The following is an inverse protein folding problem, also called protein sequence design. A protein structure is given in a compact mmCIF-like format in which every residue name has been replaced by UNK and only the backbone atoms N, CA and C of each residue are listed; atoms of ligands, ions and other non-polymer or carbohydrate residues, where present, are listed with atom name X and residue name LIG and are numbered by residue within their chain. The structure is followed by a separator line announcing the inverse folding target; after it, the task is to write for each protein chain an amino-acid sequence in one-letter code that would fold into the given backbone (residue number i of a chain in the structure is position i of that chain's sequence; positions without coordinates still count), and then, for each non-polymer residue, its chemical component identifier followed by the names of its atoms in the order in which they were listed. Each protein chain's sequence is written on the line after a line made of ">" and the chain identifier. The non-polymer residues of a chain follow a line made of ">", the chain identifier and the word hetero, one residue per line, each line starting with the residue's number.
data_IF_366373023745
#
_entry.id   IF_366373023745
#
_cell.length_a   1.000
_cell.length_b   1.000
_cell.length_c   1.000
_cell.angle_alpha   90.00
_cell.angle_beta   90.00
_cell.angle_gamma   90.00
#
_symmetry.space_group_name_H-M   'P 1'
#
loop_
_entity.id
_entity.type
_entity.pdbx_description
1 polymer ?
#
# COMPACT_ATOMS: atom_id res chain seq x y z
N UNK A 1 -36.19 -5.76 36.13
CA UNK A 1 -35.04 -5.11 36.67
C UNK A 1 -33.87 -5.48 35.20
N UNK A 2 -33.97 -4.37 34.29
CA UNK A 2 -32.75 -4.23 33.65
C UNK A 2 -31.39 -4.22 34.15
N UNK A 3 -30.81 -5.26 33.95
CA UNK A 3 -29.59 -5.44 34.51
C UNK A 3 -28.36 -4.59 33.63
N UNK A 4 -28.35 -3.18 33.98
CA UNK A 4 -26.92 -2.44 33.00
C UNK A 4 -26.29 -3.87 33.32
N UNK A 5 -25.09 -3.66 32.39
CA UNK A 5 -23.75 -4.44 31.25
C UNK A 5 -23.09 -3.61 31.15
N UNK A 6 -21.85 -3.15 31.78
CA UNK A 6 -20.70 -2.01 31.34
C UNK A 6 -20.23 -2.85 29.88
N UNK A 7 -19.87 -4.10 30.02
CA UNK A 7 -19.38 -5.17 28.90
C UNK A 7 -20.49 -4.91 27.51
N UNK A 8 -21.27 -5.27 28.01
CA UNK A 8 -22.28 -5.29 26.34
C UNK A 8 -22.27 -3.46 26.02
N UNK A 9 -22.26 -2.41 26.99
CA UNK A 9 -22.08 -1.08 26.14
C UNK A 9 -20.66 -0.97 26.01
N UNK A 10 -19.84 -1.55 26.93
CA UNK A 10 -18.25 -1.32 26.12
C UNK A 10 -17.86 -2.25 24.22
N UNK A 11 -18.77 -3.16 24.47
CA UNK A 11 -18.85 -4.06 23.00
C UNK A 11 -19.44 -3.44 21.69
N UNK A 12 -20.73 -2.44 22.37
CA UNK A 12 -21.39 -1.80 21.95
C UNK A 12 -20.71 -0.43 20.83
N UNK A 13 -19.97 -0.11 21.34
CA UNK A 13 -19.07 0.94 21.19
C UNK A 13 -17.67 0.75 20.53
N UNK A 14 -17.56 -0.38 20.96
CA UNK A 14 -15.73 -0.97 20.20
C UNK A 14 -16.44 -1.67 19.12
N UNK A 15 -17.52 -2.48 18.56
CA UNK A 15 -17.92 -2.48 17.80
C UNK A 15 -18.51 -1.11 16.75
N UNK A 16 -19.04 -0.44 17.09
CA UNK A 16 -19.64 1.38 16.58
C UNK A 16 -17.84 1.79 15.96
N UNK A 17 -16.92 1.87 16.58
CA UNK A 17 -15.94 2.35 16.47
C UNK A 17 -14.59 1.24 14.95
N UNK A 18 -15.04 0.13 15.03
CA UNK A 18 -14.33 -0.53 14.22
C UNK A 18 -15.26 -0.99 13.28
N UNK A 19 -16.83 -0.68 12.97
CA UNK A 19 -17.48 0.08 11.60
C UNK A 19 -17.26 0.94 11.39
N UNK A 20 -16.92 1.97 12.29
CA UNK A 20 -16.73 3.44 11.11
C UNK A 20 -15.46 3.25 10.55
N UNK A 21 -14.59 2.65 11.02
CA UNK A 21 -12.88 2.51 10.69
C UNK A 21 -12.88 1.35 10.01
N UNK A 22 -13.68 0.76 9.45
CA UNK A 22 -13.88 -0.29 8.07
C UNK A 22 -14.52 0.00 7.32
N UNK A 23 -15.09 1.67 7.09
CA UNK A 23 -15.85 1.77 6.05
C UNK A 23 -15.53 1.70 4.66
N UNK A 24 -15.65 1.04 3.60
CA UNK A 24 -15.71 0.59 2.02
C UNK A 24 -15.16 2.22 1.57
N UNK A 25 -16.03 3.40 1.89
CA UNK A 25 -15.62 4.45 1.51
C UNK A 25 -14.06 5.25 1.58
N UNK A 26 -13.34 4.01 2.51
CA UNK A 26 -12.13 4.14 3.04
C UNK A 26 -10.83 4.22 1.73
N UNK A 27 -11.08 2.40 1.13
CA UNK A 27 -10.70 2.05 0.34
C UNK A 27 -10.72 2.85 -1.28
N UNK A 28 -12.06 3.32 -1.67
CA UNK A 28 -12.58 4.09 -2.55
C UNK A 28 -11.98 5.42 -2.75
N UNK A 29 -11.37 5.86 -1.75
CA UNK A 29 -10.59 7.25 -1.14
C UNK A 29 -9.62 7.15 -1.89
N UNK A 30 -8.50 6.02 -1.45
CA UNK A 30 -7.64 6.02 -2.62
C UNK A 30 -7.18 5.45 -3.83
N UNK A 31 -7.98 5.11 -4.37
CA UNK A 31 -8.15 4.41 -5.54
C UNK A 31 -8.90 4.96 -6.84
N UNK A 32 -8.37 6.04 -7.47
CA UNK A 32 -9.06 6.15 -8.44
C UNK A 32 -9.26 5.77 -9.94
N UNK A 33 -10.00 6.02 -11.11
CA UNK A 33 -9.75 5.40 -12.52
C UNK A 33 -8.45 5.34 -12.42
N UNK A 34 -7.90 6.26 -12.58
CA UNK A 34 -6.35 6.07 -13.76
C UNK A 34 -5.34 5.22 -12.23
N UNK A 35 -5.82 5.14 -11.12
CA UNK A 35 -5.00 4.10 -10.50
C UNK A 35 -5.44 2.65 -10.36
N UNK A 36 -6.60 2.45 -10.89
CA UNK A 36 -7.27 1.40 -11.15
C UNK A 36 -6.97 0.69 -12.37
N UNK A 37 -6.25 1.74 -13.44
CA UNK A 37 -5.86 1.27 -15.00
C UNK A 37 -4.22 0.53 -14.69
N UNK A 38 -3.65 1.49 -13.91
CA UNK A 38 -2.53 1.40 -13.69
C UNK A 38 -2.19 0.25 -13.13
N UNK A 39 -3.61 -0.24 -12.15
CA UNK A 39 -3.01 -1.87 -10.87
C UNK A 39 -3.73 -3.33 -12.33
N UNK A 40 -4.40 -2.24 -13.23
CA UNK A 40 -4.84 -3.49 -14.34
C UNK A 40 -3.60 -3.77 -15.23
N UNK A 41 -2.61 -3.15 -15.82
CA UNK A 41 -1.84 -2.97 -16.44
C UNK A 41 -0.96 -4.01 -15.89
N UNK A 42 -0.33 -3.50 -14.36
CA UNK A 42 0.56 -4.42 -13.50
C UNK A 42 0.18 -6.33 -13.46
N UNK A 43 -1.34 -5.74 -13.27
CA UNK A 43 -1.72 -7.43 -13.10
C UNK A 43 -1.40 -8.09 -14.24
N UNK A 44 -1.96 -7.10 -15.92
CA UNK A 44 -1.47 -7.89 -17.04
C UNK A 44 -0.13 -8.37 -17.15
N UNK A 45 0.93 -8.08 -16.69
CA UNK A 45 2.05 -7.58 -16.69
C UNK A 45 2.89 -8.88 -15.87
N UNK A 46 2.30 -9.06 -14.77
CA UNK A 46 2.97 -9.76 -14.04
C UNK A 46 2.10 -11.61 -14.18
N UNK A 47 0.77 -11.64 -14.78
CA UNK A 47 0.13 -12.39 -15.16
C UNK A 47 0.97 -13.13 -16.32
N UNK A 48 1.30 -12.36 -17.42
CA UNK A 48 2.14 -12.49 -18.37
C UNK A 48 3.60 -13.04 -18.00
N UNK A 49 4.23 -12.22 -17.52
CA UNK A 49 5.31 -13.20 -17.19
C UNK A 49 5.26 -14.13 -16.29
N UNK A 50 4.78 -14.50 -15.35
CA UNK A 50 4.87 -15.44 -14.07
C UNK A 50 3.62 -16.83 -15.11
N UNK A 51 3.02 -16.79 -16.09
CA UNK A 51 2.59 -17.86 -16.29
C UNK A 51 1.14 -18.01 -15.25
N UNK A 52 1.56 -17.41 -14.14
CA UNK A 52 0.03 -18.00 -13.18
C UNK A 52 -0.84 -16.72 -13.34
N UNK A 53 -2.30 -16.70 -13.45
CA UNK A 53 -3.58 -16.00 -12.82
C UNK A 53 -3.10 -15.76 -10.65
N UNK A 54 -3.52 -17.16 -10.18
CA UNK A 54 -3.15 -16.47 -8.83
C UNK A 54 -2.28 -16.05 -7.98
N UNK A 55 -1.01 -16.13 -8.93
CA UNK A 55 0.33 -15.37 -8.06
C UNK A 55 0.12 -14.04 -9.10
N UNK A 56 -0.07 -13.47 -10.06
CA UNK A 56 -0.37 -11.93 -10.03
C UNK A 56 -1.66 -11.34 -9.31
N UNK A 57 -2.86 -12.51 -9.34
CA UNK A 57 -3.48 -11.68 -8.21
C UNK A 57 -3.30 -11.29 -7.28
N UNK A 58 -2.01 -11.93 -6.64
CA UNK A 58 -1.44 -12.50 -5.47
C UNK A 58 -0.88 -10.94 -5.21
N UNK A 59 0.34 -10.77 -5.80
CA UNK A 59 0.85 -9.30 -6.07
C UNK A 59 0.07 -8.17 -6.20
N UNK A 60 -1.32 -7.91 -7.16
CA UNK A 60 -1.89 -6.80 -6.76
C UNK A 60 -2.40 -6.63 -5.51
N UNK A 61 -3.29 -7.86 -4.91
CA UNK A 61 -3.95 -7.72 -3.98
C UNK A 61 -3.02 -7.13 -2.56
N UNK A 62 -1.93 -7.48 -2.45
CA UNK A 62 -0.80 -7.48 -1.43
C UNK A 62 -0.42 -5.96 -1.65
N UNK A 63 0.13 -5.41 -3.04
CA UNK A 63 0.21 -4.28 -2.85
C UNK A 63 -0.84 -3.05 -2.39
N UNK A 64 -1.94 -3.35 -2.88
CA UNK A 64 -3.43 -2.53 -2.46
C UNK A 64 -3.49 -2.72 -1.43
N UNK A 65 -3.32 -3.93 -0.41
CA UNK A 65 -3.68 -4.11 1.17
C UNK A 65 -2.66 -3.10 1.99
N UNK A 66 -1.51 -3.13 1.30
CA UNK A 66 -0.54 -2.32 2.05
C UNK A 66 -0.49 -0.78 1.60
N UNK A 67 -1.09 -0.28 0.37
CA UNK A 67 -1.26 0.79 0.10
C UNK A 67 -2.02 1.15 0.72
N UNK A 68 -3.25 0.73 1.16
CA UNK A 68 -4.91 0.91 1.94
C UNK A 68 -4.19 1.47 3.35
N UNK A 69 -3.41 0.39 3.96
CA UNK A 69 -2.90 0.15 5.04
C UNK A 69 -2.24 1.75 5.28
N UNK A 70 -1.28 1.89 4.70
CA UNK A 70 -0.09 3.00 4.74
C UNK A 70 -1.13 4.36 5.10
N UNK A 71 -2.29 4.39 3.64
CA UNK A 71 -2.75 5.61 3.82
C UNK A 71 -4.23 5.52 5.04
N UNK A 72 -4.46 4.47 5.71
CA UNK A 72 -5.18 4.69 7.09
C UNK A 72 -3.77 5.18 8.26
N UNK A 73 -2.94 4.66 8.29
CA UNK A 73 -2.17 5.03 9.28
C UNK A 73 -1.96 6.69 9.43
N UNK A 74 -1.62 7.26 8.03
CA UNK A 74 -0.95 8.83 7.58
C UNK A 74 -2.50 9.67 8.08
N UNK A 75 -3.79 8.93 7.70
CA UNK A 75 -5.16 9.58 7.62
C UNK A 75 -6.05 9.38 9.33
N UNK A 76 -4.58 8.81 10.10
CA UNK A 76 -5.00 8.75 11.74
C UNK A 76 -3.80 9.20 12.35
N UNK A 77 -2.82 10.04 11.82
CA UNK A 77 -2.22 10.82 12.20
C UNK A 77 -1.23 9.52 13.29
N UNK A 78 -0.75 8.67 12.40
CA UNK A 78 -0.10 7.57 13.53
C UNK A 78 1.19 7.51 13.14
N UNK A 79 1.73 8.00 12.56
CA UNK A 79 3.38 8.13 11.95
C UNK A 79 3.69 9.46 13.07
N UNK A 80 4.83 9.30 13.41
CA UNK A 80 6.05 10.15 14.33
C UNK A 80 6.35 10.99 13.04
N UNK A 81 6.82 12.01 13.60
CA UNK A 81 8.11 13.06 12.60
C UNK A 81 8.69 12.51 11.61
N UNK A 82 9.69 11.50 12.38
CA UNK A 82 10.84 11.05 11.81
C UNK A 82 9.93 9.84 10.24
N UNK A 83 8.97 9.21 11.14
CA UNK A 83 8.85 7.88 10.08
C UNK A 83 7.82 9.05 9.03
N UNK A 84 7.28 10.39 9.40
CA UNK A 84 6.49 11.34 8.23
C UNK A 84 7.82 11.40 7.16
N UNK A 85 9.35 11.74 7.79
CA UNK A 85 10.34 11.98 6.96
C UNK A 85 10.85 10.55 6.10
N UNK A 86 10.53 9.85 6.74
CA UNK A 86 10.71 8.36 5.75
C UNK A 86 9.70 8.37 4.46
N UNK A 87 8.33 8.65 5.09
CA UNK A 87 7.09 8.59 3.94
C UNK A 87 7.50 10.08 3.08
N UNK A 88 8.16 10.98 2.97
CA UNK A 88 8.81 11.62 2.23
C UNK A 88 9.60 11.65 0.81
N UNK A 89 10.54 10.63 1.52
CA UNK A 89 11.55 9.74 1.18
C UNK A 89 11.37 8.93 0.04
N UNK A 90 10.09 7.92 0.79
CA UNK A 90 9.47 7.06 -0.11
C UNK A 90 9.04 8.04 -1.44
N UNK A 91 7.89 8.96 -1.04
CA UNK A 91 7.11 9.47 -2.26
C UNK A 91 8.22 10.14 -3.02
N UNK A 92 9.58 10.45 -3.00
CA UNK A 92 10.10 10.87 -3.78
C UNK A 92 10.82 10.09 -4.63
N UNK A 93 11.24 8.79 -3.91
CA UNK A 93 11.92 7.65 -4.73
C UNK A 93 10.81 6.67 -5.75
N UNK A 94 9.99 6.65 -5.34
CA UNK A 94 8.53 6.22 -6.19
C UNK A 94 8.16 7.22 -7.11
N UNK A 95 8.22 8.27 -7.35
CA UNK A 95 7.92 9.42 -8.17
C UNK A 95 9.43 8.44 -9.04
N UNK A 96 10.41 9.04 -8.27
CA UNK A 96 12.14 8.78 -9.15
C UNK A 96 11.68 7.28 -10.36
N UNK A 97 10.92 6.56 -9.60
CA UNK A 97 11.03 5.32 -10.25
C UNK A 97 10.32 5.39 -11.18
N UNK A 98 9.08 6.18 -10.51
CA UNK A 98 7.81 5.87 -12.17
C UNK A 98 8.35 6.77 -13.19
N UNK A 99 9.38 7.82 -13.28
CA UNK A 99 10.15 8.71 -14.25
C UNK A 99 11.10 7.75 -15.04
N UNK A 100 11.80 7.05 -14.30
CA UNK A 100 12.65 5.93 -14.75
C UNK A 100 11.78 5.07 -15.94
N UNK A 101 11.75 4.79 -15.25
CA UNK A 101 10.25 3.76 -16.08
C UNK A 101 9.52 4.42 -17.75
N UNK A 102 9.29 5.29 -17.63
CA UNK A 102 8.54 6.36 -18.53
C UNK A 102 9.41 6.66 -19.45
N UNK A 103 10.55 7.37 -18.85
CA UNK A 103 11.81 7.80 -19.73
C UNK A 103 12.29 6.17 -20.59
N UNK A 104 12.54 5.26 -20.02
CA UNK A 104 12.91 3.95 -20.23
C UNK A 104 12.04 3.37 -21.41
N UNK A 105 10.96 4.05 -21.51
CA UNK A 105 9.66 3.16 -22.47
C UNK A 105 9.82 4.39 -23.93
N UNK A 106 9.66 5.66 -23.34
CA UNK A 106 10.08 6.96 -24.76
C UNK A 106 11.32 6.71 -25.41
N UNK A 107 12.31 6.90 -24.78
CA UNK A 107 13.79 6.23 -25.43
C UNK A 107 14.35 5.39 -25.57
N UNK A 108 14.35 4.68 -26.54
CA UNK A 108 14.82 3.43 -27.27
C UNK A 108 16.41 3.19 -26.73
N UNK A 109 16.30 2.33 -26.39
CA UNK A 109 18.02 1.60 -25.93
C UNK A 109 18.58 2.10 -24.57
N UNK A 110 17.51 2.73 -23.79
CA UNK A 110 17.83 3.42 -22.94
C UNK A 110 17.39 2.49 -21.45
N UNK A 111 16.72 1.24 -22.28
CA UNK A 111 16.31 0.64 -20.61
C UNK A 111 17.52 -0.18 -19.61
N UNK A 112 17.25 -0.01 -18.65
CA UNK A 112 18.59 -0.78 -17.60
C UNK A 112 17.75 -1.47 -16.69
N UNK A 113 17.62 -2.56 -16.26
CA UNK A 113 16.98 -3.40 -15.57
C UNK A 113 17.71 -3.34 -14.16
N UNK A 114 19.19 -2.99 -13.82
CA UNK A 114 19.83 -2.96 -12.31
C UNK A 114 19.17 -1.64 -11.77
N UNK A 115 18.89 -0.70 -12.36
CA UNK A 115 18.86 0.78 -12.45
C UNK A 115 16.94 0.73 -11.87
N UNK A 116 16.36 -0.49 -12.59
CA UNK A 116 14.91 -0.31 -12.00
C UNK A 116 14.62 -0.71 -10.75
N UNK A 117 15.75 -2.34 -10.57
CA UNK A 117 15.95 -3.43 -9.52
C UNK A 117 16.00 -2.57 -8.36
N UNK A 118 17.12 -1.47 -8.44
CA UNK A 118 17.71 -0.73 -7.32
C UNK A 118 16.51 0.56 -6.72
N UNK A 119 15.96 1.02 -7.50
CA UNK A 119 15.44 1.91 -7.45
C UNK A 119 13.97 1.09 -6.74
N UNK A 120 13.37 0.25 -7.23
CA UNK A 120 11.99 -0.54 -6.86
C UNK A 120 12.76 -1.39 -5.27
N UNK A 121 14.09 -1.68 -5.09
CA UNK A 121 14.33 -2.34 -4.04
C UNK A 121 14.65 -0.85 -2.67
N UNK A 122 15.37 -0.13 -3.59
CA UNK A 122 14.90 1.01 -2.41
C UNK A 122 13.83 1.79 -1.75
N UNK A 123 12.58 1.30 -2.73
CA UNK A 123 11.46 2.22 -2.57
C UNK A 123 11.01 0.78 -1.20
N UNK A 124 11.17 -0.52 -1.51
CA UNK A 124 10.38 -1.47 -0.54
C UNK A 124 11.16 -1.07 0.83
N UNK A 125 12.48 -0.82 0.93
CA UNK A 125 13.26 -0.31 2.52
C UNK A 125 12.70 0.43 2.94
N UNK A 126 12.30 1.60 2.29
CA UNK A 126 11.78 2.66 2.43
C UNK A 126 10.57 2.46 2.70
N UNK A 127 9.76 1.84 2.69
CA UNK A 127 8.22 1.01 2.99
C UNK A 127 8.34 0.22 4.37
N UNK A 128 9.54 -0.87 3.94
CA UNK A 128 9.60 -1.63 5.66
C UNK A 128 9.78 -0.89 7.01
N UNK A 129 10.62 0.10 6.35
CA UNK A 129 11.07 1.14 7.83
C UNK A 129 9.76 1.62 8.04
N UNK A 130 9.06 2.77 7.45
CA UNK A 130 7.98 3.16 7.92
C UNK A 130 7.07 2.18 8.09
N UNK A 131 6.66 1.25 7.99
CA UNK A 131 5.77 0.47 8.52
C UNK A 131 6.46 -0.40 9.75
N UNK A 132 7.53 -0.59 10.15
CA UNK A 132 7.91 -1.46 10.93
C UNK A 132 7.54 -1.87 12.58
N UNK A 133 7.33 -0.40 13.11
CA UNK A 133 6.29 -0.43 14.44
C UNK A 133 4.68 -0.36 14.40
N UNK A 134 4.07 0.08 13.31
CA UNK A 134 2.69 -0.54 12.85
C UNK A 134 2.11 -1.71 12.21
N UNK A 135 2.60 -2.30 12.00
CA UNK A 135 2.47 -3.80 11.25
C UNK A 135 3.21 -4.85 11.88
N UNK A 136 2.17 -5.98 11.21
CA UNK A 136 2.54 -7.78 11.48
C UNK A 136 3.47 -7.85 10.82
N UNK A 137 4.34 -9.33 10.93
CA UNK A 137 5.20 -9.88 10.07
C UNK A 137 4.21 -10.32 8.72
N UNK A 138 3.18 -10.69 8.65
CA UNK A 138 2.08 -10.96 7.38
C UNK A 138 2.36 -9.63 6.52
N UNK A 139 2.40 -8.29 6.53
CA UNK A 139 2.32 -6.85 6.08
C UNK A 139 3.42 -6.92 5.25
N UNK A 140 4.94 -7.15 6.24
CA UNK A 140 6.00 -7.13 6.07
C UNK A 140 6.78 -8.13 5.27
N UNK A 141 5.90 -9.37 4.87
CA UNK A 141 5.93 -10.91 3.62
C UNK A 141 5.04 -10.23 2.39
N UNK A 142 4.10 -9.14 2.40
CA UNK A 142 3.47 -8.38 1.36
C UNK A 142 4.20 -7.53 0.60
#
# INVERSE_FOLDING_TARGET
>A
MDVFSSKDMAMKVQKKILSSMASKSSVQMFIDDTTSEILDELYRVSKEYSGNKGEAQKVIKDLVKIAVKIGVLFRNNRFSTEELGVATDFKKKLHQWAMTAISFYEVDFTFDKAVMAELLTSCRDLLLKLVNNHLTPKSHGR
#
